data_IF_689196279986
#
_entry.id   IF_689196279986
#
_cell.length_a   1.000
_cell.length_b   1.000
_cell.length_c   1.000
_cell.angle_alpha   90.00
_cell.angle_beta   90.00
_cell.angle_gamma   90.00
#
_symmetry.space_group_name_H-M   'P 1'
#
loop_
_entity.id
_entity.type
_entity.pdbx_description
1 polymer ?
#
# COMPACT_ATOMS: atom_id res chain seq x y z
N UNK A 1 6.91 -27.63 15.19
CA UNK A 1 7.02 -27.93 14.14
C UNK A 1 5.74 -26.90 13.05
N UNK A 2 5.62 -25.86 12.93
CA UNK A 2 4.77 -25.46 13.04
C UNK A 2 5.04 -23.72 11.71
N UNK A 3 5.97 -23.56 11.89
CA UNK A 3 6.67 -22.07 11.10
C UNK A 3 6.19 -22.53 9.71
N UNK A 4 6.29 -23.46 9.09
CA UNK A 4 6.47 -23.73 7.83
C UNK A 4 4.81 -23.25 7.17
N UNK A 5 3.79 -23.69 8.00
CA UNK A 5 2.43 -23.61 7.14
C UNK A 5 2.28 -22.08 7.44
N UNK A 6 2.38 -21.77 8.74
CA UNK A 6 2.24 -20.25 8.86
C UNK A 6 2.68 -19.67 7.69
N UNK A 7 4.26 -19.32 7.44
CA UNK A 7 4.68 -18.91 6.34
C UNK A 7 4.02 -18.89 5.10
N UNK A 8 4.05 -20.52 4.75
CA UNK A 8 3.05 -20.34 3.39
C UNK A 8 1.61 -20.17 3.50
N UNK A 9 0.98 -20.05 4.34
CA UNK A 9 -0.49 -18.68 4.30
C UNK A 9 -0.24 -17.60 4.54
N UNK A 10 0.71 -17.06 4.86
CA UNK A 10 1.03 -15.68 4.79
C UNK A 10 1.69 -14.96 3.41
N UNK A 11 2.50 -16.08 2.73
CA UNK A 11 2.59 -15.36 0.99
C UNK A 11 1.94 -15.75 0.39
N UNK A 12 0.91 -16.63 0.73
CA UNK A 12 -0.32 -17.03 0.12
C UNK A 12 -1.13 -15.05 -0.33
N UNK A 13 -1.44 -15.00 0.94
CA UNK A 13 -2.41 -14.14 1.28
C UNK A 13 -1.49 -12.62 0.82
N UNK A 14 -0.46 -12.61 0.91
CA UNK A 14 0.52 -11.48 0.25
C UNK A 14 0.56 -11.48 -1.02
N UNK A 15 0.38 -12.13 -1.81
CA UNK A 15 0.01 -12.77 -3.30
C UNK A 15 -1.02 -12.34 -3.85
N UNK A 16 -1.83 -12.85 -3.27
CA UNK A 16 -3.47 -12.34 -3.10
C UNK A 16 -3.74 -10.64 -3.17
N UNK A 17 -2.94 -10.11 -2.13
CA UNK A 17 -3.54 -8.93 -1.76
C UNK A 17 -2.30 -7.98 -2.90
N UNK A 18 -1.41 -8.26 -3.19
CA UNK A 18 -0.12 -7.83 -3.93
C UNK A 18 -0.80 -7.62 -5.58
N UNK A 19 -1.38 -9.09 -5.82
CA UNK A 19 -1.66 -8.80 -7.19
C UNK A 19 -3.30 -9.03 -7.63
N UNK A 20 -4.20 -8.69 -6.52
CA UNK A 20 -5.52 -8.47 -6.82
C UNK A 20 -5.90 -7.25 -7.50
N UNK A 21 -6.33 -7.12 -8.35
CA UNK A 21 -6.98 -5.89 -9.15
C UNK A 21 -8.23 -6.05 -9.12
N UNK A 22 -8.65 -5.28 -8.17
CA UNK A 22 -10.38 -5.09 -7.69
C UNK A 22 -11.19 -4.82 -9.25
N UNK A 23 -12.06 -5.33 -9.51
CA UNK A 23 -12.62 -5.18 -10.31
C UNK A 23 -13.78 -3.81 -9.67
N UNK A 24 -13.76 -2.58 -10.56
CA UNK A 24 -14.16 -1.25 -10.78
C UNK A 24 -15.26 -1.20 -11.66
N UNK A 25 -16.34 -1.02 -11.00
CA UNK A 25 -17.59 -0.75 -12.04
C UNK A 25 -17.21 0.73 -12.66
N UNK A 26 -16.39 1.08 -13.57
CA UNK A 26 -16.36 1.97 -14.38
C UNK A 26 -17.43 2.81 -15.03
N UNK A 27 -18.73 2.31 -15.34
CA UNK A 27 -20.01 3.11 -15.03
C UNK A 27 -20.49 3.99 -13.94
N UNK A 28 -20.00 3.29 -12.91
CA UNK A 28 -20.22 4.35 -11.62
C UNK A 28 -19.31 5.10 -11.41
N UNK A 29 -17.73 5.22 -11.35
CA UNK A 29 -17.01 5.55 -11.12
C UNK A 29 -17.63 7.30 -12.40
N UNK A 30 -17.39 6.78 -13.71
CA UNK A 30 -17.72 8.12 -14.39
C UNK A 30 -18.95 8.84 -14.26
N UNK A 31 -19.86 8.21 -13.36
CA UNK A 31 -21.08 9.36 -12.93
C UNK A 31 -20.88 9.96 -11.77
N UNK A 32 -19.97 9.39 -10.54
CA UNK A 32 -19.49 10.48 -9.88
C UNK A 32 -18.75 11.38 -10.72
N UNK A 33 -17.99 11.11 -11.33
CA UNK A 33 -16.86 12.06 -11.50
C UNK A 33 -17.34 13.25 -12.58
N UNK A 34 -18.52 12.85 -13.19
CA UNK A 34 -19.50 13.49 -14.10
C UNK A 34 -20.32 14.34 -13.14
N UNK A 35 -20.47 14.18 -11.93
CA UNK A 35 -21.92 14.59 -10.93
C UNK A 35 -21.03 15.45 -10.08
N UNK A 36 -19.38 15.06 -9.63
CA UNK A 36 -18.49 15.88 -9.22
C UNK A 36 -18.20 17.42 -9.55
N UNK A 37 -18.41 17.64 -10.82
CA UNK A 37 -17.95 18.68 -11.26
C UNK A 37 -18.42 20.14 -10.83
N UNK A 38 -19.25 20.42 -9.72
CA UNK A 38 -19.75 21.59 -8.91
C UNK A 38 -19.74 21.85 -7.39
N UNK A 39 -18.83 20.78 -7.08
CA UNK A 39 -18.62 21.05 -5.81
C UNK A 39 -16.88 20.69 -5.45
N UNK A 40 -15.92 21.92 -5.88
CA UNK A 40 -14.86 21.40 -5.24
C UNK A 40 -14.61 22.74 -4.46
N UNK A 41 -15.24 22.88 -3.33
CA UNK A 41 -14.86 23.67 -2.25
C UNK A 41 -15.34 22.97 -0.58
N UNK A 42 -14.39 21.69 -0.35
CA UNK A 42 -14.56 20.89 0.95
C UNK A 42 -13.51 19.92 0.77
N UNK A 43 -13.07 20.33 0.45
CA UNK A 43 -11.45 19.31 0.93
C UNK A 43 -10.56 20.20 1.74
N UNK A 44 -10.74 20.87 2.63
CA UNK A 44 -10.27 21.61 3.41
C UNK A 44 -9.07 21.18 4.26
N UNK A 45 -8.00 21.39 4.07
CA UNK A 45 -6.50 20.72 4.76
C UNK A 45 -6.97 20.53 6.26
N UNK A 46 -7.48 18.91 6.47
CA UNK A 46 -7.36 18.54 7.60
C UNK A 46 -5.48 17.73 8.07
N UNK A 47 -5.04 18.43 7.99
CA UNK A 47 -3.47 18.27 9.25
C UNK A 47 -3.47 17.39 9.99
N UNK A 48 -3.34 16.26 9.81
CA UNK A 48 -2.75 15.16 10.82
C UNK A 48 -2.00 14.24 10.62
N UNK A 49 -0.90 13.83 9.42
CA UNK A 49 0.08 13.03 9.42
C UNK A 49 1.07 13.46 9.90
N UNK A 50 1.63 13.79 11.29
CA UNK A 50 3.02 14.25 11.95
C UNK A 50 3.16 12.53 12.19
N UNK A 51 3.72 11.61 11.57
CA UNK A 51 3.93 10.57 12.02
C UNK A 51 6.09 10.88 12.56
N UNK A 52 5.74 11.26 13.93
CA UNK A 52 6.92 11.14 14.47
C UNK A 52 7.27 9.92 14.56
N UNK A 53 8.11 9.40 13.63
CA UNK A 53 9.00 8.46 13.38
C UNK A 53 10.05 8.38 14.21
N UNK A 54 10.17 8.45 15.36
CA UNK A 54 11.75 8.41 16.43
C UNK A 54 12.54 6.98 16.14
N UNK A 55 12.36 5.88 15.23
CA UNK A 55 12.99 5.33 14.95
C UNK A 55 14.15 5.12 13.78
N UNK A 56 15.16 6.25 13.99
CA UNK A 56 16.54 5.64 13.04
C UNK A 56 17.42 4.62 13.34
N UNK A 57 16.47 3.14 12.57
CA UNK A 57 17.55 2.02 12.42
C UNK A 57 18.19 2.40 11.12
N UNK A 58 19.05 2.66 10.85
CA UNK A 58 19.87 2.50 9.56
C UNK A 58 20.09 1.26 9.16
N UNK A 59 19.56 1.03 7.78
CA UNK A 59 19.86 -0.03 7.35
C UNK A 59 21.07 -0.33 6.86
N UNK A 60 22.16 -1.10 7.76
CA UNK A 60 23.27 -1.26 7.01
C UNK A 60 23.39 -1.97 5.37
N UNK A 61 23.64 -1.20 5.08
CA UNK A 61 24.20 -0.98 3.14
C UNK A 61 25.33 -1.82 2.84
N UNK A 62 25.22 -2.89 3.64
CA UNK A 62 26.91 -3.73 3.39
C UNK A 62 26.60 -5.44 2.26
N UNK A 63 25.43 -5.80 2.84
CA UNK A 63 25.36 -7.10 2.28
C UNK A 63 24.90 -7.63 0.51
N UNK A 64 24.63 -6.74 0.06
CA UNK A 64 23.85 -6.60 -1.27
C UNK A 64 24.86 -6.33 -2.29
N UNK A 65 25.65 -5.90 -1.92
CA UNK A 65 26.60 -5.37 -3.60
C UNK A 65 27.82 -6.21 -3.43
N UNK A 66 27.79 -7.68 -2.51
CA UNK A 66 29.39 -8.10 -2.76
C UNK A 66 28.43 -9.68 -2.63
N UNK A 67 28.10 -10.16 -3.18
CA UNK A 67 28.28 -11.56 -3.92
C UNK A 67 27.61 -11.75 -5.09
N UNK A 68 27.96 -11.56 -6.15
CA UNK A 68 27.86 -12.09 -7.60
C UNK A 68 29.42 -11.54 -8.24
N UNK A 69 30.38 -12.16 -7.80
CA UNK A 69 31.71 -12.48 -9.05
C UNK A 69 31.10 -13.68 -10.37
#
# INVERSE_FOLDING_TARGET
MGRGRAKAKQTKVARELKYHSPNTDLAALQRELAGNGKSNEEFDDNDGYADDDPDEDEPDDGVWTSRRR
#
